data_IF_539349003524
#
_entry.id   IF_539349003524
#
_cell.length_a   1.000
_cell.length_b   1.000
_cell.length_c   1.000
_cell.angle_alpha   90.00
_cell.angle_beta   90.00
_cell.angle_gamma   90.00
#
_symmetry.space_group_name_H-M   'P 1'
#
loop_
_entity.id
_entity.type
_entity.pdbx_description
1 polymer ?
#
# COMPACT_ATOMS: atom_id res chain seq x y z
N UNK A 1 9.83 16.50 7.11
CA UNK A 1 9.66 15.71 5.66
C UNK A 1 8.56 15.08 5.22
N UNK A 2 8.43 15.34 4.44
CA UNK A 2 6.95 14.64 3.88
C UNK A 2 7.07 13.15 4.39
N UNK A 3 6.80 12.70 4.90
CA UNK A 3 6.84 11.29 5.50
C UNK A 3 5.73 10.56 4.98
N UNK A 4 5.78 10.19 3.88
CA UNK A 4 5.48 9.27 3.06
C UNK A 4 5.77 7.65 4.22
N UNK A 5 4.86 7.23 4.91
CA UNK A 5 4.61 6.57 5.67
C UNK A 5 5.47 4.70 5.10
N UNK A 6 6.20 4.01 6.04
CA UNK A 6 6.31 3.31 5.55
C UNK A 6 5.48 1.76 4.23
N UNK A 7 4.17 2.16 5.07
CA UNK A 7 3.04 1.51 4.92
C UNK A 7 2.31 1.90 3.60
N UNK A 8 2.60 3.03 3.49
CA UNK A 8 2.47 3.90 2.03
C UNK A 8 2.76 3.23 0.58
N UNK A 9 4.58 3.03 1.02
CA UNK A 9 5.59 2.42 -0.13
C UNK A 9 5.64 0.90 0.25
N UNK A 10 4.72 0.31 1.19
CA UNK A 10 4.41 -1.47 1.09
C UNK A 10 3.58 -1.57 0.63
N UNK A 11 2.60 -0.89 0.56
CA UNK A 11 1.18 -0.82 -0.56
C UNK A 11 1.48 -0.77 -1.84
N UNK A 12 2.34 0.12 -2.13
CA UNK A 12 2.87 0.49 -3.88
C UNK A 12 3.50 -0.63 -4.40
N UNK A 13 4.27 -1.48 -3.25
CA UNK A 13 5.17 -2.36 -3.82
C UNK A 13 3.85 -3.80 -3.71
N UNK A 14 3.14 -4.07 -2.81
CA UNK A 14 2.25 -5.28 -2.90
C UNK A 14 0.97 -4.69 -4.52
N UNK A 15 0.79 -3.69 -4.53
CA UNK A 15 0.28 -3.30 -5.78
C UNK A 15 0.97 -3.82 -6.89
N UNK A 16 1.86 -3.27 -7.28
CA UNK A 16 3.25 -3.61 -8.24
C UNK A 16 2.92 -4.76 -8.50
N UNK A 17 3.21 -5.66 -7.73
CA UNK A 17 3.55 -7.14 -7.33
C UNK A 17 2.30 -7.76 -7.89
N UNK A 18 1.15 -7.41 -7.47
CA UNK A 18 -0.34 -7.95 -8.35
C UNK A 18 -0.49 -7.61 -9.17
N UNK A 19 -0.23 -6.55 -10.03
CA UNK A 19 -0.26 -5.86 -11.49
C UNK A 19 0.31 -7.12 -11.90
N UNK A 20 1.70 -7.38 -11.52
CA UNK A 20 2.30 -7.87 -12.70
C UNK A 20 2.29 -9.50 -12.30
N UNK A 21 1.50 -10.08 -11.23
CA UNK A 21 1.06 -11.38 -11.46
C UNK A 21 -0.37 -11.25 -12.51
N UNK A 22 -0.85 -10.30 -12.12
CA UNK A 22 -1.87 -9.68 -13.12
C UNK A 22 -1.67 -9.89 -14.96
N UNK A 23 -1.01 -9.01 -15.23
CA UNK A 23 0.02 -9.30 -16.39
C UNK A 23 0.70 -10.77 -16.91
N UNK A 24 1.03 -11.71 -15.67
CA UNK A 24 1.66 -13.27 -15.95
C UNK A 24 0.19 -14.14 -16.46
N UNK A 25 -0.76 -13.61 -15.75
CA UNK A 25 -2.02 -14.23 -15.85
C UNK A 25 -2.63 -13.95 -17.02
N UNK A 26 -2.56 -12.96 -18.16
CA UNK A 26 -3.34 -12.76 -19.49
C UNK A 26 -2.01 -13.52 -20.31
N UNK A 27 -0.78 -13.41 -19.73
CA UNK A 27 0.20 -14.12 -20.55
C UNK A 27 0.56 -16.11 -20.92
N UNK A 28 0.08 -16.38 -19.88
CA UNK A 28 -0.14 -17.84 -19.70
C UNK A 28 -1.24 -18.22 -18.92
N UNK A 29 -2.15 -19.10 -19.41
CA UNK A 29 -2.86 -19.86 -18.93
C UNK A 29 -2.85 -20.64 -17.84
N UNK A 30 -1.37 -21.01 -17.33
CA UNK A 30 -1.37 -21.74 -15.82
C UNK A 30 -1.43 -20.74 -14.76
N UNK A 31 -1.24 -19.46 -15.15
CA UNK A 31 -1.28 -18.38 -14.33
C UNK A 31 -2.57 -17.58 -14.01
N UNK A 32 -3.49 -18.05 -15.24
CA UNK A 32 -5.12 -17.47 -15.53
C UNK A 32 -5.72 -18.05 -14.51
N UNK A 33 -5.32 -19.16 -13.51
CA UNK A 33 -6.05 -19.45 -12.78
C UNK A 33 -5.88 -18.32 -10.94
N UNK A 34 -4.89 -18.06 -10.85
CA UNK A 34 -4.34 -17.27 -9.93
C UNK A 34 -4.96 -15.86 -9.92
N UNK A 35 -5.09 -15.37 -11.16
CA UNK A 35 -6.35 -13.76 -11.62
C UNK A 35 -6.95 -12.82 -10.26
N UNK A 36 -8.14 -14.20 -9.69
CA UNK A 36 -8.78 -13.72 -8.21
C UNK A 36 -8.39 -13.19 -7.38
N UNK A 37 -6.79 -14.20 -7.25
CA UNK A 37 -5.75 -13.69 -6.04
C UNK A 37 -4.93 -12.41 -6.30
N UNK A 38 -4.86 -12.19 -7.86
CA UNK A 38 -4.25 -11.07 -7.95
C UNK A 38 -4.90 -9.90 -7.22
N UNK A 39 -6.21 -9.77 -7.86
CA UNK A 39 -7.40 -8.82 -7.22
C UNK A 39 -7.06 -8.61 -5.53
N UNK A 40 -7.42 -9.83 -4.93
CA UNK A 40 -6.88 -9.62 -3.97
C UNK A 40 -6.14 -9.10 -2.81
N UNK A 41 -4.79 -9.07 -3.60
CA UNK A 41 -3.61 -8.89 -3.77
C UNK A 41 -3.44 -7.07 -3.53
N UNK A 42 -4.10 -7.29 -4.92
CA UNK A 42 -4.50 -5.58 -5.15
C UNK A 42 -5.41 -4.49 -4.21
N UNK A 43 -6.03 -5.31 -3.50
CA UNK A 43 -7.02 -4.36 -2.87
C UNK A 43 -6.19 -4.55 -1.51
N UNK A 44 -5.74 -5.74 -1.27
CA UNK A 44 -4.77 -5.40 0.04
C UNK A 44 -3.78 -4.39 -0.06
N UNK A 45 -2.98 -4.38 -1.00
CA UNK A 45 -2.03 -3.14 -1.74
C UNK A 45 -2.71 -1.78 -1.27
N UNK A 46 -3.82 -1.82 -1.55
CA UNK A 46 -5.17 -0.46 -1.84
C UNK A 46 -5.25 -0.15 -0.44
N UNK A 47 -5.48 -1.27 0.13
CA UNK A 47 -5.89 -0.77 1.77
C UNK A 47 -4.36 -0.06 2.53
N UNK A 48 -3.41 -1.05 2.23
CA UNK A 48 -2.17 -0.73 2.92
C UNK A 48 -2.21 0.96 2.88
N UNK A 49 -2.01 1.18 1.52
CA UNK A 49 -1.60 2.77 0.85
C UNK A 49 -3.07 3.56 1.67
N UNK A 50 -4.34 3.33 1.75
CA UNK A 50 -4.78 4.06 2.51
C UNK A 50 -4.63 4.07 3.91
N UNK A 51 -4.04 3.39 4.98
CA UNK A 51 -3.69 3.50 6.01
C UNK A 51 -2.68 3.97 6.44
N UNK A 52 -1.46 4.04 4.93
CA UNK A 52 -0.32 4.82 4.93
C UNK A 52 -0.56 6.27 5.40
N UNK A 53 -1.71 6.73 4.18
CA UNK A 53 -2.13 7.95 3.97
C UNK A 53 -3.22 8.12 5.41
N UNK A 54 -4.05 7.87 5.85
CA UNK A 54 -4.49 8.03 7.02
C UNK A 54 -4.07 8.36 8.36
N UNK A 55 -2.59 7.64 8.51
CA UNK A 55 -1.65 7.51 9.72
C UNK A 55 -0.96 9.17 9.76
N UNK A 56 -0.68 9.34 8.32
CA UNK A 56 -0.05 10.71 7.50
C UNK A 56 -1.08 11.56 8.03
N UNK A 57 -2.27 11.62 7.71
CA UNK A 57 -3.12 12.48 7.98
C UNK A 57 -3.66 12.94 9.71
N UNK A 58 -3.49 11.68 10.64
CA UNK A 58 -3.50 11.78 11.26
C UNK A 58 -2.75 12.53 12.24
N UNK A 59 -1.70 12.19 12.19
CA UNK A 59 -0.08 12.74 12.40
C UNK A 59 -0.35 14.37 12.52
N UNK A 60 -0.73 14.89 11.49
CA UNK A 60 -0.68 16.07 11.07
C UNK A 60 -1.46 16.84 11.55
N UNK A 61 -2.66 15.91 11.64
CA UNK A 61 -3.66 16.85 13.05
C UNK A 61 -4.00 17.05 14.11
N UNK A 62 -2.71 16.01 14.98
CA UNK A 62 -2.37 15.88 16.36
C UNK A 62 -1.00 16.16 16.32
N UNK A 63 -0.12 16.59 15.90
CA UNK A 63 1.18 17.33 15.86
C UNK A 63 1.39 17.34 17.62
N UNK A 64 1.76 16.01 18.06
CA UNK A 64 2.41 15.71 19.46
C UNK A 64 3.13 16.90 19.73
N UNK A 65 2.54 17.83 20.62
CA UNK A 65 3.08 19.08 21.44
C UNK A 65 3.96 18.85 21.97
N UNK A 66 5.27 18.71 21.31
CA UNK A 66 6.57 18.74 21.97
C UNK A 66 6.53 19.85 22.40
N UNK A 67 6.20 20.12 24.11
CA UNK A 67 6.01 20.81 25.28
C UNK A 67 7.29 19.79 25.92
N UNK A 68 8.37 20.72 26.04
CA UNK A 68 9.94 20.80 26.44
C UNK A 68 10.88 19.96 26.49
N UNK A 69 12.21 19.85 26.60
CA UNK A 69 12.87 20.94 26.72
C UNK A 69 14.32 21.46 26.32
N UNK A 70 14.55 22.62 26.05
CA UNK A 70 15.90 22.96 25.93
C UNK A 70 16.98 22.26 25.21
#
# INVERSE_FOLDING_TARGET
>A
MIGIGAEFIAGIAIVGIGVLFLIAGLLNPVWALIIPVDFVIIAIGAATMGLGIWSSIYEKKHPVHSNHHH
#
